data_IF_081520828101
#
_entry.id   IF_081520828101
#
_cell.length_a   1.000
_cell.length_b   1.000
_cell.length_c   1.000
_cell.angle_alpha   90.00
_cell.angle_beta   90.00
_cell.angle_gamma   90.00
#
_symmetry.space_group_name_H-M   'P 1'
#
loop_
_entity.id
_entity.type
_entity.pdbx_description
1 polymer ?
#
# COMPACT_ATOMS: atom_id res chain seq x y z
N UNK A 1 5.67 22.98 54.27
CA UNK A 1 6.83 22.98 53.90
C UNK A 1 7.20 21.77 52.78
N UNK A 2 7.67 22.75 52.34
CA UNK A 2 8.22 21.53 51.09
C UNK A 2 10.07 21.68 50.77
N UNK A 3 10.71 20.68 50.45
CA UNK A 3 12.01 21.02 50.24
C UNK A 3 12.35 21.36 48.79
N UNK A 4 13.20 21.74 48.92
CA UNK A 4 13.79 22.50 47.43
C UNK A 4 13.82 21.61 45.79
N UNK A 5 14.52 20.49 46.42
CA UNK A 5 14.89 19.54 45.97
C UNK A 5 14.92 17.81 46.12
N UNK A 6 14.71 17.15 45.45
CA UNK A 6 14.74 15.34 46.12
C UNK A 6 15.20 14.67 47.08
N UNK A 7 16.21 15.86 47.86
CA UNK A 7 16.64 15.76 49.27
C UNK A 7 15.56 16.18 50.47
N UNK A 8 15.99 15.33 51.34
CA UNK A 8 15.45 16.05 52.99
C UNK A 8 15.98 17.51 53.37
N UNK A 9 16.03 18.35 53.05
CA UNK A 9 16.97 19.28 53.14
C UNK A 9 15.85 20.94 51.97
N UNK A 10 16.79 21.75 52.79
CA UNK A 10 16.32 23.15 52.31
C UNK A 10 14.89 23.84 52.04
N UNK A 11 13.83 23.83 52.98
CA UNK A 11 12.64 23.67 52.84
C UNK A 11 12.00 25.03 52.68
N UNK A 12 11.16 25.33 52.27
CA UNK A 12 10.02 26.78 51.82
C UNK A 12 8.65 26.17 52.21
N UNK A 13 8.33 27.24 52.72
CA UNK A 13 6.40 27.70 52.89
C UNK A 13 5.94 27.56 51.85
N UNK A 14 5.11 26.27 51.51
CA UNK A 14 3.99 26.53 50.31
C UNK A 14 3.00 27.48 50.65
N UNK A 15 2.68 28.69 49.53
CA UNK A 15 1.98 29.83 49.89
C UNK A 15 0.63 29.33 50.11
N UNK A 16 -0.75 29.98 50.68
CA UNK A 16 -2.07 29.26 50.62
C UNK A 16 -2.06 28.02 51.42
N UNK A 17 -0.71 27.29 51.98
CA UNK A 17 -1.10 25.93 52.52
C UNK A 17 -1.36 25.91 54.21
N UNK A 18 -2.27 26.07 54.52
CA UNK A 18 -3.02 26.11 55.68
C UNK A 18 -4.16 25.54 56.03
N UNK A 19 -4.71 24.93 55.36
CA UNK A 19 -5.49 23.86 55.37
C UNK A 19 -5.48 22.39 55.29
N UNK A 20 -6.09 21.39 55.81
CA UNK A 20 -5.69 19.42 55.56
C UNK A 20 -7.24 19.47 55.23
N UNK A 21 -6.80 18.67 53.77
CA UNK A 21 -5.48 18.55 53.08
C UNK A 21 -5.05 19.75 52.43
N UNK A 22 -3.90 19.53 51.75
CA UNK A 22 -3.52 20.86 50.63
C UNK A 22 -2.80 20.12 49.86
N UNK A 23 -3.41 20.42 48.43
CA UNK A 23 -2.91 20.17 47.13
C UNK A 23 -1.63 20.89 46.28
N UNK A 24 -0.32 20.53 46.65
CA UNK A 24 0.68 21.25 45.84
C UNK A 24 0.23 21.17 43.93
N UNK A 25 0.39 21.87 44.02
CA UNK A 25 -0.01 21.90 42.46
C UNK A 25 1.21 22.23 41.78
N UNK A 26 1.87 22.91 42.49
CA UNK A 26 3.68 23.35 42.00
C UNK A 26 4.50 22.05 41.95
N UNK A 27 3.81 21.23 42.50
CA UNK A 27 5.39 20.23 43.10
C UNK A 27 5.57 19.96 41.04
N UNK A 28 6.38 19.15 40.73
CA UNK A 28 7.59 19.22 39.44
C UNK A 28 6.26 18.06 38.71
N UNK A 29 6.39 18.86 37.38
CA UNK A 29 5.16 17.53 36.61
C UNK A 29 6.22 16.44 35.87
N UNK A 30 5.47 15.54 35.42
CA UNK A 30 5.84 14.32 35.22
C UNK A 30 6.53 14.48 33.37
N UNK A 31 7.27 13.93 33.00
CA UNK A 31 7.87 14.12 31.72
C UNK A 31 7.11 12.40 30.79
N UNK A 32 6.86 12.73 29.44
CA UNK A 32 6.87 12.22 28.62
C UNK A 32 8.37 12.16 27.91
N UNK A 33 9.22 10.79 28.30
CA UNK A 33 10.70 10.92 28.84
C UNK A 33 11.23 10.08 27.71
N UNK A 34 10.57 9.54 26.55
CA UNK A 34 10.68 9.07 25.50
C UNK A 34 9.56 9.65 24.40
N UNK A 35 9.41 10.25 23.37
CA UNK A 35 8.36 10.01 22.52
C UNK A 35 8.80 8.89 21.51
N UNK A 36 9.23 8.08 21.88
CA UNK A 36 9.22 6.86 20.65
C UNK A 36 9.81 7.09 19.44
N UNK A 37 9.74 5.88 18.39
CA UNK A 37 10.41 5.86 17.09
C UNK A 37 9.22 5.58 16.43
N UNK A 38 8.59 6.16 15.82
CA UNK A 38 7.30 5.92 14.52
C UNK A 38 7.86 4.92 13.60
N UNK A 39 7.59 3.95 12.66
CA UNK A 39 7.33 3.07 11.55
C UNK A 39 6.34 3.13 11.00
N UNK A 40 6.43 2.97 9.39
CA UNK A 40 5.36 2.99 8.80
C UNK A 40 5.85 2.24 7.56
N UNK A 41 5.07 1.24 7.36
CA UNK A 41 5.30 0.13 5.83
C UNK A 41 5.51 1.31 4.95
N UNK A 42 6.65 0.31 4.19
CA UNK A 42 6.98 0.80 3.16
C UNK A 42 6.32 -0.08 1.79
N UNK A 43 5.44 0.12 0.87
CA UNK A 43 5.26 -0.80 -0.31
C UNK A 43 4.73 -2.36 0.15
N UNK A 44 4.32 -2.33 1.62
CA UNK A 44 4.17 -3.77 2.30
C UNK A 44 2.93 -4.33 1.64
N UNK A 45 1.91 -3.54 1.47
CA UNK A 45 0.91 -3.24 1.56
C UNK A 45 -0.03 -2.42 0.47
N UNK A 46 -1.01 -2.99 -0.14
CA UNK A 46 -1.50 -2.16 -1.39
C UNK A 46 -2.98 -1.69 -0.60
N UNK A 47 -3.32 -1.56 0.23
CA UNK A 47 -4.69 -1.43 0.87
C UNK A 47 -4.35 0.00 1.82
N UNK A 48 -3.51 -0.09 2.73
CA UNK A 48 -3.22 0.81 3.61
C UNK A 48 -1.45 1.07 4.09
N UNK A 49 -1.17 2.13 4.76
CA UNK A 49 -0.37 2.13 5.43
C UNK A 49 -0.27 2.06 7.13
N UNK A 50 0.43 0.94 7.45
CA UNK A 50 0.64 0.93 8.68
C UNK A 50 1.70 1.46 9.68
N UNK A 51 0.96 2.09 10.45
CA UNK A 51 1.65 3.04 11.52
C UNK A 51 1.89 2.32 12.97
N UNK A 52 2.81 2.20 13.40
CA UNK A 52 3.25 1.39 14.82
C UNK A 52 4.72 2.76 15.48
N UNK A 53 4.32 2.96 16.69
CA UNK A 53 5.14 3.43 17.80
C UNK A 53 5.82 2.58 18.74
N UNK A 54 7.30 2.64 18.82
CA UNK A 54 7.81 1.67 19.97
C UNK A 54 9.19 2.65 20.57
N UNK A 55 8.85 2.27 21.90
CA UNK A 55 9.91 2.68 22.84
C UNK A 55 9.41 4.02 23.57
N UNK A 56 8.08 4.61 23.47
CA UNK A 56 7.82 5.49 24.23
C UNK A 56 7.51 5.47 25.82
N UNK A 57 7.97 6.30 26.73
CA UNK A 57 8.07 6.10 27.99
C UNK A 57 7.60 7.43 28.63
N UNK A 58 7.15 6.97 30.22
CA UNK A 58 6.97 7.92 30.89
C UNK A 58 7.62 8.06 32.69
N UNK A 59 7.71 9.37 32.67
CA UNK A 59 8.37 9.50 33.78
C UNK A 59 8.02 10.39 35.28
N UNK A 60 7.39 9.85 35.98
CA UNK A 60 6.87 10.55 37.39
C UNK A 60 7.65 11.48 37.77
N UNK A 61 6.61 12.66 38.24
CA UNK A 61 7.19 13.92 38.53
C UNK A 61 8.36 13.96 39.95
N UNK A 62 9.92 14.69 39.40
CA UNK A 62 10.41 14.87 41.11
C UNK A 62 10.10 14.74 42.41
N UNK A 63 10.29 13.55 42.90
CA UNK A 63 9.98 13.54 44.38
C UNK A 63 10.42 15.05 45.19
N UNK A 64 9.54 15.39 45.78
CA UNK A 64 9.72 16.20 47.25
C UNK A 64 9.05 15.71 48.21
N UNK A 65 10.11 16.45 49.23
CA UNK A 65 9.87 16.01 50.84
C UNK A 65 8.94 16.86 51.72
N UNK A 66 7.73 16.62 52.17
CA UNK A 66 6.71 17.54 52.81
C UNK A 66 7.00 17.48 54.41
N UNK A 67 6.53 18.13 55.15
CA UNK A 67 6.02 18.28 56.35
C UNK A 67 5.14 19.44 56.54
N UNK A 68 4.14 19.36 58.09
CA UNK A 68 3.72 20.36 58.69
C UNK A 68 4.11 21.06 60.01
N UNK A 69 4.39 22.17 60.19
CA UNK A 69 4.35 23.40 61.17
C UNK A 69 3.00 23.25 62.27
N UNK A 70 3.19 23.07 62.89
CA UNK A 70 1.64 22.94 63.89
C UNK A 70 2.32 23.92 65.17
N UNK A 71 1.27 24.83 65.12
CA UNK A 71 1.36 25.54 66.22
C UNK A 71 0.19 25.73 67.13
N UNK A 72 0.56 26.34 68.25
CA UNK A 72 -1.08 26.34 69.00
C UNK A 72 -0.69 28.06 69.88
N UNK A 73 -1.60 28.94 70.43
CA UNK A 73 -1.00 29.64 71.02
C UNK A 73 -0.85 29.40 72.38
N UNK A 74 0.82 29.73 72.63
CA UNK A 74 1.67 29.41 74.40
C UNK A 74 1.93 27.96 74.30
N UNK A 75 1.95 27.47 72.89
CA UNK A 75 2.58 25.88 72.71
C UNK A 75 3.83 26.14 71.40
N UNK A 76 5.23 25.89 71.76
CA UNK A 76 6.01 25.97 70.94
C UNK A 76 5.84 25.09 69.86
N UNK A 77 6.28 25.74 67.97
CA UNK A 77 5.96 24.86 67.39
C UNK A 77 6.40 23.42 66.94
N UNK A 78 6.04 22.64 66.40
CA UNK A 78 6.57 21.81 66.05
C UNK A 78 6.54 20.84 64.55
N UNK A 79 7.25 20.00 63.98
CA UNK A 79 7.43 19.59 62.74
C UNK A 79 6.70 18.31 62.68
N UNK A 80 5.78 18.05 61.68
CA UNK A 80 5.58 16.50 61.74
C UNK A 80 6.24 16.05 61.26
N UNK A 81 6.71 14.46 61.03
CA UNK A 81 7.30 13.81 60.38
C UNK A 81 7.64 14.14 58.86
N UNK A 82 8.65 14.14 57.91
CA UNK A 82 8.93 14.07 56.86
C UNK A 82 8.66 13.40 56.48
N UNK A 83 7.35 13.71 54.87
CA UNK A 83 7.26 12.47 54.00
C UNK A 83 7.85 12.85 52.72
N UNK A 84 7.75 11.52 51.61
CA UNK A 84 8.19 12.40 50.53
C UNK A 84 6.91 11.61 49.34
N UNK A 85 6.99 12.56 48.59
CA UNK A 85 5.44 13.03 47.20
C UNK A 85 6.31 13.30 46.10
N UNK A 86 5.27 12.83 45.32
CA UNK A 86 6.08 12.88 44.06
C UNK A 86 4.07 13.03 43.12
N UNK A 87 4.37 13.87 41.57
CA UNK A 87 3.05 13.46 41.40
C UNK A 87 3.07 12.42 39.66
N UNK A 88 2.19 11.68 40.02
CA UNK A 88 2.30 10.65 38.81
C UNK A 88 1.64 10.91 37.46
N UNK A 89 2.06 9.91 36.42
CA UNK A 89 1.92 10.42 35.00
C UNK A 89 0.60 9.23 34.96
N UNK A 90 -0.22 9.72 33.77
CA UNK A 90 -1.60 9.39 33.47
C UNK A 90 -0.52 8.33 32.25
N UNK A 91 -1.85 7.35 31.15
CA UNK A 91 -1.31 6.20 30.47
C UNK A 91 -1.46 7.72 29.44
N UNK A 92 -0.35 7.02 28.19
CA UNK A 92 -0.05 7.76 26.83
C UNK A 92 -1.23 7.32 26.19
N UNK A 93 -1.53 8.35 25.65
CA UNK A 93 -2.76 8.77 24.57
C UNK A 93 -1.83 9.23 23.00
N UNK A 94 -2.43 8.50 22.10
CA UNK A 94 -1.81 8.68 20.67
C UNK A 94 -2.71 9.46 19.68
N UNK A 95 -1.89 10.11 19.03
CA UNK A 95 -2.61 11.19 17.88
C UNK A 95 -1.81 11.22 16.61
N UNK A 96 -2.53 10.56 15.84
CA UNK A 96 -1.60 9.88 14.46
C UNK A 96 -1.16 11.46 13.60
N UNK A 97 -0.39 12.21 13.01
CA UNK A 97 -0.32 12.69 11.92
C UNK A 97 0.72 12.87 10.59
N UNK A 98 -0.19 13.18 9.69
CA UNK A 98 0.11 12.99 8.39
C UNK A 98 0.35 14.04 7.87
N UNK A 99 1.56 14.05 6.80
CA UNK A 99 2.36 15.47 5.84
C UNK A 99 2.26 14.90 4.40
N UNK A 100 1.20 15.48 3.71
CA UNK A 100 1.33 15.11 2.42
C UNK A 100 1.34 15.90 1.37
N UNK A 101 2.68 17.10 2.20
CA UNK A 101 3.51 18.11 1.47
C UNK A 101 2.83 19.57 2.07
N UNK A 102 1.81 19.19 2.91
CA UNK A 102 1.31 20.53 3.36
C UNK A 102 1.88 21.02 4.67
N UNK A 103 2.27 19.88 5.28
CA UNK A 103 2.73 20.38 7.09
C UNK A 103 1.44 19.09 7.86
N UNK A 104 2.52 18.59 8.82
CA UNK A 104 0.93 17.92 9.49
C UNK A 104 0.20 18.19 9.93
N UNK A 105 -1.05 17.43 9.95
CA UNK A 105 -2.43 17.38 10.16
C UNK A 105 -3.05 16.10 10.92
N UNK A 106 -3.53 16.37 11.89
CA UNK A 106 -4.28 15.09 12.63
C UNK A 106 -4.48 14.04 11.60
N UNK A 107 -4.63 12.99 11.87
CA UNK A 107 -5.39 11.75 11.10
C UNK A 107 -6.52 11.36 11.84
N UNK A 108 -8.01 11.56 11.33
CA UNK A 108 -8.95 11.88 11.76
C UNK A 108 -9.41 9.75 12.60
N UNK A 109 -9.31 9.95 14.08
CA UNK A 109 -8.86 8.28 14.86
C UNK A 109 -8.41 7.76 14.70
N UNK A 110 -6.89 8.62 13.92
CA UNK A 110 -5.65 7.60 14.59
C UNK A 110 -5.02 8.21 15.97
N UNK A 111 -6.11 7.08 16.84
CA UNK A 111 -5.76 7.15 18.47
C UNK A 111 -5.54 5.72 18.90
N UNK A 112 -4.68 5.20 18.06
CA UNK A 112 -4.60 4.09 18.32
C UNK A 112 -2.85 3.46 18.06
N UNK A 113 -2.35 2.50 18.49
CA UNK A 113 -0.91 1.75 17.92
C UNK A 113 -1.30 0.17 18.04
N UNK A 114 -0.87 -0.19 17.19
CA UNK A 114 -0.51 0.11 15.78
C UNK A 114 -1.55 0.81 14.72
N UNK A 115 -1.98 1.60 13.97
CA UNK A 115 -2.66 1.71 13.17
C UNK A 115 -2.77 1.89 11.59
N UNK A 116 -3.83 1.59 11.16
CA UNK A 116 -3.72 0.95 9.46
C UNK A 116 -4.58 2.54 9.23
N UNK A 117 -3.57 3.17 8.58
CA UNK A 117 -4.23 4.26 7.57
C UNK A 117 -4.40 4.01 6.51
N UNK A 118 -5.74 3.94 5.73
CA UNK A 118 -6.17 3.54 4.49
C UNK A 118 -6.49 4.55 3.58
N UNK A 119 -6.02 5.72 3.69
CA UNK A 119 -6.13 6.99 2.93
C UNK A 119 -5.22 7.58 2.23
N UNK A 120 -3.80 6.78 2.41
CA UNK A 120 -2.77 7.05 1.68
C UNK A 120 -3.15 6.72 0.46
N UNK A 121 -2.32 7.73 -0.78
CA UNK A 121 -2.14 7.31 -2.12
C UNK A 121 -2.25 6.04 -2.59
N UNK A 122 -3.30 5.73 -3.49
CA UNK A 122 -3.02 4.41 -4.52
C UNK A 122 -2.08 4.35 -5.39
N UNK A 123 -1.03 3.44 -5.71
CA UNK A 123 -0.36 3.48 -6.84
C UNK A 123 -1.19 3.26 -7.96
N UNK A 124 -0.63 2.89 -8.97
CA UNK A 124 -1.07 3.13 -10.30
C UNK A 124 -0.05 2.36 -11.32
N UNK A 125 -0.90 1.51 -12.54
CA UNK A 125 -0.38 0.98 -13.55
C UNK A 125 0.06 1.73 -14.20
N UNK A 126 1.22 2.10 -14.81
CA UNK A 126 2.50 3.16 -15.36
C UNK A 126 2.33 2.72 -16.81
N UNK A 127 2.14 1.72 -17.33
CA UNK A 127 2.35 1.00 -18.56
C UNK A 127 1.77 -0.64 -18.59
N UNK A 128 0.46 -0.23 -19.59
CA UNK A 128 -0.22 -1.23 -19.84
C UNK A 128 0.61 -2.43 -20.66
N UNK A 129 1.86 -2.17 -21.40
CA UNK A 129 2.74 -2.96 -22.07
C UNK A 129 1.99 -3.49 -23.93
N UNK A 130 2.93 -3.89 -24.17
CA UNK A 130 2.91 -4.15 -26.04
C UNK A 130 2.48 -5.24 -26.16
N UNK A 131 1.95 -5.84 -27.39
CA UNK A 131 1.29 -7.46 -27.26
C UNK A 131 1.98 -7.10 -28.33
N UNK A 132 2.52 -8.85 -28.69
CA UNK A 132 2.71 -9.26 -29.56
C UNK A 132 1.69 -10.51 -30.01
N UNK A 133 1.61 -10.87 -31.24
CA UNK A 133 0.62 -11.50 -31.77
C UNK A 133 1.16 -12.74 -32.83
N UNK A 134 1.09 -14.00 -32.21
CA UNK A 134 1.88 -14.51 -33.68
C UNK A 134 1.11 -15.05 -34.59
N UNK A 135 2.01 -14.63 -36.37
CA UNK A 135 1.22 -14.42 -37.43
C UNK A 135 1.85 -15.79 -38.46
N UNK A 136 1.43 -16.19 -38.94
CA UNK A 136 1.50 -17.50 -39.85
C UNK A 136 2.20 -18.66 -38.86
N UNK A 137 2.44 -18.71 -37.78
CA UNK A 137 3.33 -19.58 -37.37
C UNK A 137 2.73 -20.50 -36.90
N UNK A 138 1.33 -20.47 -36.10
CA UNK A 138 0.57 -22.12 -35.93
C UNK A 138 0.08 -21.88 -36.61
N UNK A 139 -0.37 -23.57 -36.65
CA UNK A 139 -1.97 -24.05 -37.42
C UNK A 139 -3.02 -23.95 -37.06
N UNK A 140 -2.83 -23.85 -35.21
CA UNK A 140 -3.91 -24.43 -34.29
C UNK A 140 -4.12 -23.43 -33.58
N UNK A 141 -3.54 -22.38 -33.46
CA UNK A 141 -3.69 -21.16 -32.63
C UNK A 141 -3.19 -19.98 -32.87
N UNK A 142 -3.56 -18.73 -32.25
CA UNK A 142 -2.32 -17.75 -32.35
C UNK A 142 -1.98 -17.78 -30.87
N UNK A 143 -0.49 -17.01 -30.77
CA UNK A 143 -0.02 -17.26 -29.32
C UNK A 143 0.02 -15.30 -28.79
N UNK A 144 -0.57 -15.17 -28.20
CA UNK A 144 -0.57 -13.74 -27.49
C UNK A 144 -0.18 -13.93 -26.13
N UNK A 145 1.43 -12.46 -26.64
CA UNK A 145 2.21 -12.20 -25.06
C UNK A 145 1.92 -10.70 -25.39
N UNK A 146 2.13 -10.38 -23.63
CA UNK A 146 1.96 -9.05 -23.56
C UNK A 146 3.32 -9.00 -22.74
N UNK A 147 4.17 -7.47 -22.63
CA UNK A 147 5.41 -7.40 -22.53
C UNK A 147 5.74 -5.96 -21.65
N UNK A 148 6.03 -5.47 -20.89
CA UNK A 148 6.81 -4.16 -20.87
C UNK A 148 5.76 -3.41 -19.67
N UNK A 149 4.95 -3.97 -19.43
CA UNK A 149 4.09 -3.28 -17.96
C UNK A 149 4.78 -3.09 -16.72
N UNK A 150 4.55 -2.07 -16.43
CA UNK A 150 5.01 -1.26 -15.00
C UNK A 150 3.58 -0.70 -14.16
N UNK A 151 4.23 -0.95 -12.84
CA UNK A 151 3.45 -0.18 -12.02
C UNK A 151 4.01 1.12 -11.23
N UNK A 152 3.28 1.93 -10.46
CA UNK A 152 3.82 2.74 -10.10
C UNK A 152 3.52 2.75 -8.63
N UNK A 153 4.02 3.21 -7.71
CA UNK A 153 3.70 2.96 -6.20
C UNK A 153 3.30 4.01 -5.94
N UNK A 154 2.04 4.25 -4.88
CA UNK A 154 1.48 5.55 -4.41
C UNK A 154 2.67 6.66 -3.82
N UNK A 155 1.75 7.57 -3.57
CA UNK A 155 3.29 8.83 -3.22
C UNK A 155 3.50 8.44 -1.74
N UNK A 156 4.66 8.45 -1.47
CA UNK A 156 5.27 8.50 -0.07
C UNK A 156 4.52 9.88 0.71
N UNK A 157 3.83 9.86 1.71
CA UNK A 157 3.46 10.33 3.22
C UNK A 157 4.48 10.41 4.29
N UNK A 158 4.87 11.51 4.54
CA UNK A 158 5.81 11.46 5.90
C UNK A 158 4.46 11.04 7.46
N UNK A 159 4.76 10.45 8.56
CA UNK A 159 3.88 10.07 9.43
C UNK A 159 4.37 10.30 10.96
N UNK A 160 3.66 10.90 11.79
CA UNK A 160 4.39 11.20 13.06
C UNK A 160 2.94 10.64 14.17
N UNK A 161 3.75 10.81 15.78
CA UNK A 161 2.31 10.66 16.48
C UNK A 161 2.95 11.62 17.51
N UNK A 162 1.86 12.46 18.03
CA UNK A 162 1.22 13.63 18.76
C UNK A 162 1.08 12.26 20.61
N UNK A 163 1.99 12.53 21.40
CA UNK A 163 1.84 11.75 22.57
C UNK A 163 0.98 12.87 23.74
N UNK A 164 0.41 12.36 24.23
CA UNK A 164 -0.07 12.64 25.66
C UNK A 164 -0.38 11.50 26.93
N UNK A 165 -0.05 12.84 27.41
CA UNK A 165 -0.35 12.12 29.26
C UNK A 165 -0.55 12.67 29.77
N UNK A 166 -1.30 12.54 31.18
CA UNK A 166 -2.12 13.48 32.30
C UNK A 166 -0.73 13.98 33.08
N UNK A 167 -0.45 14.71 33.17
CA UNK A 167 0.72 15.48 34.41
C UNK A 167 1.91 15.43 33.96
N UNK A 168 1.55 15.44 32.38
CA UNK A 168 3.05 15.80 31.01
C UNK A 168 2.54 16.99 30.08
N UNK A 169 3.72 17.61 29.58
CA UNK A 169 3.63 18.10 28.89
C UNK A 169 3.57 17.40 27.29
N UNK A 170 3.11 17.47 26.32
CA UNK A 170 2.57 16.72 25.32
C UNK A 170 4.45 16.85 24.51
N UNK A 171 4.12 15.92 23.57
CA UNK A 171 5.49 15.38 23.30
C UNK A 171 5.28 14.87 21.89
N UNK A 172 5.92 15.29 20.60
CA UNK A 172 5.91 14.76 19.00
C UNK A 172 7.34 13.49 19.26
N UNK A 173 6.53 12.32 18.89
CA UNK A 173 7.63 11.46 18.15
C UNK A 173 8.84 11.95 16.65
N UNK A 174 9.59 11.37 16.98
CA UNK A 174 10.22 11.27 15.54
C UNK A 174 9.24 10.74 13.56
N UNK A 175 9.82 11.19 13.13
CA UNK A 175 8.98 10.87 11.84
C UNK A 175 9.47 9.69 11.07
N UNK A 176 8.78 8.92 10.28
CA UNK A 176 9.11 8.13 9.22
C UNK A 176 8.00 8.12 7.87
N UNK A 177 8.71 8.09 6.71
CA UNK A 177 8.04 7.59 5.51
C UNK A 177 7.38 6.63 5.39
N UNK A 178 5.82 6.59 4.54
CA UNK A 178 5.89 5.40 4.51
C UNK A 178 4.32 5.55 3.15
N UNK A 179 4.26 4.64 2.24
CA UNK A 179 3.47 4.57 1.14
C UNK A 179 2.92 2.68 0.90
N UNK A 180 1.95 2.73 -0.68
CA UNK A 180 1.16 1.68 -0.49
C UNK A 180 1.68 0.85 -1.77
N UNK A 181 2.28 0.08 -2.07
CA UNK A 181 2.75 -0.99 -3.44
C UNK A 181 1.14 -0.52 -4.22
N UNK A 182 1.57 -1.51 -5.37
CA UNK A 182 0.07 -1.88 -6.55
C UNK A 182 -0.08 -3.41 -6.13
N UNK A 183 -1.14 -3.90 -6.47
CA UNK A 183 -1.66 -5.03 -6.40
C UNK A 183 -0.71 -6.02 -7.58
N UNK A 184 -1.24 -7.05 -7.61
CA UNK A 184 -0.91 -7.95 -8.35
C UNK A 184 -1.33 -8.13 -9.67
N UNK A 185 -0.66 -7.39 -11.38
CA UNK A 185 -1.34 -7.33 -12.68
C UNK A 185 -2.04 -8.76 -12.30
N UNK A 186 -3.36 -8.20 -13.45
CA UNK A 186 -4.04 -8.85 -14.01
C UNK A 186 -4.61 -9.23 -15.78
N UNK A 187 -5.00 -9.79 -16.35
CA UNK A 187 -4.95 -9.82 -17.44
C UNK A 187 -6.28 -10.39 -18.09
N UNK A 188 -7.18 -9.47 -18.89
CA UNK A 188 -8.34 -9.74 -20.19
C UNK A 188 -7.52 -9.66 -21.33
N UNK A 189 -7.56 -10.59 -22.10
CA UNK A 189 -7.51 -10.50 -23.99
C UNK A 189 -8.56 -10.24 -24.12
N UNK A 190 -8.70 -9.55 -25.23
CA UNK A 190 -9.62 -8.73 -26.08
C UNK A 190 -9.34 -9.18 -28.10
N UNK A 191 -10.26 -9.16 -28.71
CA UNK A 191 -10.40 -9.68 -29.67
C UNK A 191 -10.63 -8.73 -30.59
N UNK A 192 -10.48 -8.19 -31.75
CA UNK A 192 -11.26 -7.49 -32.84
C UNK A 192 -11.31 -8.29 -33.90
N UNK A 193 -11.98 -8.77 -34.18
CA UNK A 193 -12.91 -9.59 -35.66
C UNK A 193 -13.66 -8.49 -36.97
N UNK A 194 -13.05 -7.15 -36.65
CA UNK A 194 -14.28 -5.91 -37.18
C UNK A 194 -15.40 -5.57 -36.54
N UNK A 195 -15.73 -5.65 -35.65
CA UNK A 195 -16.60 -5.40 -34.65
C UNK A 195 -16.43 -4.37 -33.57
N UNK A 196 -15.23 -4.18 -33.35
CA UNK A 196 -14.70 -3.79 -32.02
C UNK A 196 -14.42 -4.91 -31.31
N UNK A 197 -13.33 -4.40 -29.73
CA UNK A 197 -12.36 -4.97 -29.11
C UNK A 197 -13.76 -5.57 -27.84
N UNK A 198 -13.64 -7.02 -28.19
CA UNK A 198 -14.93 -8.17 -27.36
C UNK A 198 -14.00 -9.22 -26.37
N UNK A 199 -14.25 -9.45 -25.34
CA UNK A 199 -13.13 -9.98 -24.10
C UNK A 199 -13.50 -11.70 -24.65
N UNK A 200 -12.28 -11.83 -24.98
CA UNK A 200 -11.91 -13.51 -25.07
C UNK A 200 -12.10 -14.42 -23.67
N UNK A 201 -12.96 -15.20 -23.95
CA UNK A 201 -13.68 -15.68 -22.74
C UNK A 201 -12.53 -16.39 -21.72
N UNK A 202 -12.60 -16.38 -20.55
CA UNK A 202 -11.18 -17.27 -20.06
C UNK A 202 -9.58 -16.88 -20.21
N UNK A 203 -9.24 -15.75 -20.80
CA UNK A 203 -8.07 -15.67 -21.40
C UNK A 203 -7.45 -14.16 -20.57
N UNK A 204 -7.32 -15.08 -19.16
CA UNK A 204 -6.47 -14.07 -18.28
C UNK A 204 -5.19 -14.60 -17.76
N UNK A 205 -4.55 -15.16 -18.80
CA UNK A 205 -2.95 -15.52 -18.52
C UNK A 205 -2.24 -14.67 -19.45
N UNK A 206 -0.61 -14.89 -19.17
CA UNK A 206 0.26 -14.05 -20.14
C UNK A 206 1.27 -15.06 -19.92
N UNK A 207 1.80 -15.90 -21.29
CA UNK A 207 0.95 -16.08 -22.35
C UNK A 207 -0.44 -16.32 -22.46
N UNK A 208 -1.48 -16.54 -24.01
CA UNK A 208 -2.43 -16.70 -23.95
C UNK A 208 -2.52 -17.51 -25.39
N UNK A 209 -2.99 -18.94 -25.49
CA UNK A 209 -3.08 -19.67 -26.77
C UNK A 209 -4.76 -19.05 -26.89
N UNK A 210 -4.96 -18.44 -28.02
CA UNK A 210 -5.76 -18.22 -28.67
C UNK A 210 -6.44 -19.38 -29.29
N UNK A 211 -6.74 -20.46 -29.75
CA UNK A 211 -7.86 -20.94 -30.81
C UNK A 211 -9.10 -21.29 -31.25
N UNK A 212 -9.68 -20.03 -31.08
CA UNK A 212 -11.02 -19.44 -31.71
C UNK A 212 -10.87 -19.02 -32.68
N UNK A 213 -9.39 -18.30 -33.30
CA UNK A 213 -8.83 -17.56 -34.19
C UNK A 213 -9.43 -18.06 -35.66
N UNK A 214 -9.24 -17.67 -36.94
CA UNK A 214 -9.90 -18.11 -38.15
C UNK A 214 -8.61 -19.27 -38.58
N UNK A 215 -9.08 -20.70 -38.99
CA UNK A 215 -8.54 -21.51 -39.65
C UNK A 215 -7.94 -21.60 -40.80
N UNK A 216 -6.77 -22.13 -41.30
CA UNK A 216 -6.58 -22.21 -42.71
C UNK A 216 -7.36 -22.87 -43.74
N UNK A 217 -7.19 -22.21 -44.67
CA UNK A 217 -8.32 -22.67 -45.88
C UNK A 217 -7.31 -23.55 -46.89
N UNK A 218 -7.82 -24.68 -47.45
CA UNK A 218 -7.21 -25.60 -48.32
C UNK A 218 -8.65 -25.15 -49.94
N UNK A 219 -7.92 -24.44 -50.94
CA UNK A 219 -8.89 -24.54 -52.31
C UNK A 219 -8.17 -25.55 -52.70
N UNK A 220 -9.36 -27.35 -53.53
CA UNK A 220 -8.66 -28.29 -53.67
C UNK A 220 -8.76 -27.61 -55.79
N UNK A 221 -8.16 -28.06 -56.04
CA UNK A 221 -7.81 -27.29 -57.95
C UNK A 221 -8.23 -28.24 -58.72
N UNK A 222 -8.25 -28.55 -59.50
CA UNK A 222 -8.89 -29.01 -60.71
C UNK A 222 -7.79 -30.29 -60.91
N UNK A 223 -8.58 -31.71 -60.45
CA UNK A 223 -7.98 -32.46 -61.37
C UNK A 223 -8.38 -33.04 -62.97
N UNK A 224 -6.72 -32.99 -63.83
CA UNK A 224 -6.70 -33.08 -64.94
C UNK A 224 -6.61 -34.36 -65.35
N UNK A 225 -7.34 -35.81 -66.02
CA UNK A 225 -6.52 -36.68 -66.57
C UNK A 225 -6.46 -36.59 -68.01
N UNK A 226 -5.45 -36.76 -68.59
CA UNK A 226 -5.26 -37.42 -70.22
C UNK A 226 -6.04 -38.30 -70.61
N UNK A 227 -6.60 -37.73 -71.69
CA UNK A 227 -7.07 -38.70 -72.75
C UNK A 227 -7.11 -39.06 -73.94
N UNK A 228 -6.52 -40.09 -74.23
CA UNK A 228 -5.66 -40.23 -75.38
C UNK A 228 -4.34 -40.15 -76.08
N UNK A 229 -3.83 -39.61 -74.85
CA UNK A 229 -2.66 -39.43 -75.43
C UNK A 229 -1.36 -40.31 -75.14
N UNK A 230 -1.62 -41.32 -74.63
CA UNK A 230 -0.47 -42.29 -74.20
C UNK A 230 -1.67 -43.85 -74.19
N UNK A 231 -0.87 -44.89 -74.67
CA UNK A 231 -1.28 -46.48 -75.06
C UNK A 231 -0.69 -46.81 -74.30
N UNK A 232 -0.17 -46.52 -72.99
CA UNK A 232 0.30 -47.11 -71.66
C UNK A 232 -0.29 -47.01 -70.25
N UNK A 233 -0.63 -45.57 -69.89
CA UNK A 233 -0.78 -44.98 -69.36
C UNK A 233 -1.99 -43.97 -69.37
N UNK A 234 -2.65 -43.67 -68.29
CA UNK A 234 -3.49 -41.85 -68.25
C UNK A 234 -2.54 -41.45 -67.22
N UNK A 235 -1.98 -40.37 -67.68
CA UNK A 235 -1.13 -39.51 -66.74
C UNK A 235 -2.82 -38.53 -65.92
N UNK A 236 -2.42 -38.02 -64.55
CA UNK A 236 -3.31 -37.45 -63.43
C UNK A 236 -2.19 -36.31 -63.04
N UNK A 237 -2.96 -34.93 -62.97
CA UNK A 237 -2.35 -33.65 -62.65
C UNK A 237 -3.23 -33.31 -62.18
N UNK A 238 -2.87 -32.46 -60.82
CA UNK A 238 -3.77 -31.61 -60.40
C UNK A 238 -3.38 -29.84 -60.59
N UNK A 239 -4.05 -29.14 -61.18
CA UNK A 239 -3.77 -27.29 -61.16
C UNK A 239 -4.74 -26.11 -60.54
N UNK A 240 -3.87 -25.50 -60.05
CA UNK A 240 -4.64 -24.20 -59.38
C UNK A 240 -5.52 -24.40 -57.65
N UNK A 241 -4.39 -25.37 -57.46
CA UNK A 241 -4.75 -25.95 -55.61
C UNK A 241 -3.95 -24.43 -54.81
N UNK A 242 -4.71 -24.29 -54.00
CA UNK A 242 -3.72 -23.24 -52.85
C UNK A 242 -4.40 -23.60 -51.60
N UNK A 243 -3.45 -22.97 -50.91
CA UNK A 243 -3.75 -22.79 -49.62
C UNK A 243 -3.40 -20.96 -48.92
N UNK A 244 -4.73 -21.02 -48.00
CA UNK A 244 -4.16 -19.83 -47.40
C UNK A 244 -4.26 -20.17 -45.95
N UNK A 245 -3.95 -18.83 -45.32
CA UNK A 245 -3.42 -18.67 -43.88
C UNK A 245 -5.03 -18.18 -43.12
N UNK A 246 -4.76 -18.70 -41.72
CA UNK A 246 -6.45 -17.75 -41.22
C UNK A 246 -6.42 -16.14 -41.53
N UNK A 247 -7.51 -15.78 -41.26
CA UNK A 247 -8.15 -14.63 -41.46
C UNK A 247 -7.46 -14.08 -40.02
N UNK A 248 -6.39 -12.46 -40.46
CA UNK A 248 -5.91 -11.52 -39.37
C UNK A 248 -7.02 -11.30 -38.40
N UNK A 249 -6.74 -11.05 -37.30
CA UNK A 249 -7.65 -10.23 -36.41
C UNK A 249 -6.72 -9.68 -35.28
N UNK A 250 -7.02 -8.52 -35.20
CA UNK A 250 -5.95 -7.30 -33.75
C UNK A 250 -6.92 -7.77 -32.60
N UNK A 251 -5.47 -7.91 -31.85
CA UNK A 251 -5.61 -8.35 -30.57
C UNK A 251 -4.96 -6.97 -29.41
N UNK A 252 -6.27 -7.11 -28.60
CA UNK A 252 -4.77 -6.20 -27.36
C UNK A 252 -5.51 -6.88 -25.75
N UNK A 253 -4.75 -6.30 -25.02
CA UNK A 253 -5.21 -7.00 -23.47
C UNK A 253 -5.48 -6.00 -22.56
N UNK A 254 -6.30 -6.03 -21.55
CA UNK A 254 -6.91 -5.27 -20.65
C UNK A 254 -5.96 -5.78 -19.50
N UNK A 255 -5.23 -4.44 -18.93
CA UNK A 255 -4.56 -4.95 -17.44
C UNK A 255 -5.19 -3.88 -16.52
N UNK A 256 -5.29 -4.69 -15.54
CA UNK A 256 -5.88 -4.08 -14.24
C UNK A 256 -5.09 -4.64 -12.87
N UNK A 257 -5.61 -4.10 -11.41
CA UNK A 257 -4.64 -4.22 -10.27
C UNK A 257 -5.91 -4.05 -9.47
N UNK A 258 -5.78 -5.08 -8.44
CA UNK A 258 -6.81 -4.85 -7.52
C UNK A 258 -6.90 -4.07 -6.56
N UNK A 259 -5.75 -2.88 -6.34
CA UNK A 259 -6.07 -1.90 -5.43
C UNK A 259 -5.19 -0.84 -6.29
N UNK A 260 -4.95 -0.63 -7.72
CA UNK A 260 -4.42 0.41 -8.42
C UNK A 260 -6.01 1.04 -8.71
N UNK A 261 -5.36 2.82 -8.69
CA UNK A 261 -6.45 3.98 -8.98
C UNK A 261 -7.07 4.09 -10.06
N UNK A 262 -6.22 3.47 -11.15
CA UNK A 262 -6.92 3.31 -12.60
C UNK A 262 -7.94 2.23 -12.82
N UNK A 263 -8.41 3.00 -14.03
CA UNK A 263 -9.70 2.09 -14.58
C UNK A 263 -8.55 1.05 -14.95
N UNK A 264 -9.19 -0.22 -16.00
CA UNK A 264 -8.10 -1.23 -16.58
C UNK A 264 -7.79 -0.54 -17.50
N UNK A 265 -6.51 -0.79 -18.18
CA UNK A 265 -6.04 -0.26 -19.37
C UNK A 265 -5.87 -1.10 -20.38
N UNK A 266 -6.20 -0.28 -21.58
CA UNK A 266 -6.07 -1.16 -22.75
C UNK A 266 -4.19 -1.36 -23.10
N UNK A 267 -4.01 -2.24 -23.52
CA UNK A 267 -2.06 -2.19 -23.97
C UNK A 267 -2.18 -1.46 -25.35
N UNK A 268 -1.40 -1.64 -26.45
CA UNK A 268 -1.37 -1.43 -27.71
C UNK A 268 -2.17 -2.62 -28.22
N UNK A 269 -2.09 -2.58 -29.24
CA UNK A 269 -2.64 -3.82 -30.58
C UNK A 269 -1.67 -4.28 -31.33
N UNK A 270 -1.91 -5.36 -31.49
CA UNK A 270 -1.05 -6.10 -32.80
C UNK A 270 -1.78 -7.29 -33.64
N UNK A 271 -1.65 -7.67 -34.78
CA UNK A 271 -2.67 -8.51 -35.67
C UNK A 271 -1.77 -9.58 -35.68
N UNK A 272 -2.71 -11.04 -35.54
CA UNK A 272 -2.14 -11.73 -35.61
C UNK A 272 -3.22 -13.01 -36.35
N UNK A 273 -3.10 -14.04 -36.83
CA UNK A 273 -3.27 -15.39 -37.80
C UNK A 273 -2.59 -16.43 -37.59
N UNK A 274 -3.65 -17.43 -37.57
CA UNK A 274 -3.13 -18.58 -37.94
C UNK A 274 -2.33 -18.99 -39.36
N UNK A 275 -0.96 -19.60 -39.02
CA UNK A 275 -0.48 -20.43 -40.35
C UNK A 275 -1.44 -21.31 -41.08
N UNK A 276 -1.13 -21.49 -42.23
CA UNK A 276 -0.92 -22.78 -43.04
C UNK A 276 0.35 -23.75 -43.05
N UNK A 277 -0.09 -25.46 -42.80
CA UNK A 277 0.74 -26.11 -43.37
C UNK A 277 1.69 -26.54 -44.98
N UNK A 278 2.01 -27.01 -45.00
CA UNK A 278 2.79 -27.19 -46.43
C UNK A 278 1.66 -28.23 -47.20
N UNK A 279 1.17 -27.50 -48.44
CA UNK A 279 0.50 -27.99 -49.61
C UNK A 279 1.57 -29.53 -49.86
#
# INVERSE_FOLDING_TARGET
>A
QRSAADGDAGYGALGGATTDPHNDATAPEGTISNSGTVTATDGDHTDKVVLSLAGEATTDGAGRWYYCEVSATGATTQDTTHNRGYRTVGAITFQWQVDDGGGYDNIVGGTTDPYNYTDAPEGTISNSGTVTATSGVHTDKVVLSLAGEATTDGAAYDYQCVLDATGCAQQTSDNDDGYRTVGAITYQWQVDDGGGYDNIVGATTDPYNYTDAPAPAITPGNAVATDGAHTDKVALNLAGESIADGAAYDYQCMVSSVDASNTPLASDNDDGYRGHGVL
#
